data_IF_839239762271
#
_entry.id   IF_839239762271
#
_cell.length_a   1.000
_cell.length_b   1.000
_cell.length_c   1.000
_cell.angle_alpha   90.00
_cell.angle_beta   90.00
_cell.angle_gamma   90.00
#
_symmetry.space_group_name_H-M   'P 1'
#
loop_
_entity.id
_entity.type
_entity.pdbx_description
1 polymer ?
#
# COMPACT_ATOMS: atom_id res chain seq x y z
N UNK A 1 -25.78 27.33 -17.24
CA UNK A 1 -24.76 26.63 -17.08
C UNK A 1 -23.95 26.44 -16.26
N UNK A 2 -24.76 26.72 -14.87
CA UNK A 2 -23.73 25.88 -13.26
C UNK A 2 -24.20 24.65 -13.68
N UNK A 3 -23.26 23.60 -13.47
CA UNK A 3 -23.12 22.60 -13.38
C UNK A 3 -21.72 21.79 -13.68
N UNK A 4 -20.58 22.49 -14.50
CA UNK A 4 -19.91 21.87 -15.11
C UNK A 4 -18.55 22.60 -14.51
N UNK A 5 -17.67 22.32 -13.74
CA UNK A 5 -16.56 22.42 -13.27
C UNK A 5 -16.06 23.54 -13.88
N UNK A 6 -15.85 25.09 -13.47
CA UNK A 6 -14.65 26.16 -14.26
C UNK A 6 -13.74 25.63 -14.48
N UNK A 7 -12.69 26.69 -15.43
CA UNK A 7 -11.37 26.48 -15.73
C UNK A 7 -10.18 26.40 -14.75
N UNK A 8 -10.81 27.31 -13.85
CA UNK A 8 -9.95 27.23 -12.56
C UNK A 8 -10.02 26.26 -11.35
N UNK A 9 -10.88 25.49 -11.60
CA UNK A 9 -11.22 23.89 -10.72
C UNK A 9 -10.78 22.83 -11.20
N UNK A 10 -10.60 22.95 -12.49
CA UNK A 10 -10.16 21.54 -13.83
C UNK A 10 -8.54 21.88 -13.11
N UNK A 11 -8.06 23.21 -12.82
CA UNK A 11 -6.65 23.68 -13.09
C UNK A 11 -6.31 22.73 -11.47
N UNK A 12 -6.86 23.28 -10.32
CA UNK A 12 -6.84 22.93 -9.17
C UNK A 12 -6.75 21.34 -9.21
N UNK A 13 -7.46 21.25 -9.46
CA UNK A 13 -7.59 19.11 -9.43
C UNK A 13 -6.10 18.82 -10.35
N UNK A 14 -5.94 18.98 -11.35
CA UNK A 14 -4.59 18.90 -12.17
C UNK A 14 -3.57 18.85 -10.80
N UNK A 15 -3.29 19.79 -10.11
CA UNK A 15 -2.37 20.50 -9.29
C UNK A 15 -2.49 19.03 -8.56
N UNK A 16 -3.64 19.19 -7.38
CA UNK A 16 -3.91 18.23 -6.22
C UNK A 16 -3.59 17.04 -7.08
N UNK A 17 -4.09 16.10 -8.20
CA UNK A 17 -3.57 14.81 -8.99
C UNK A 17 -2.31 14.94 -8.56
N UNK A 18 -1.41 16.06 -9.40
CA UNK A 18 0.20 15.99 -9.69
C UNK A 18 0.86 15.88 -8.44
N UNK A 19 0.46 16.59 -7.67
CA UNK A 19 1.21 16.67 -5.67
C UNK A 19 1.09 15.34 -5.65
N UNK A 20 -0.36 14.99 -5.06
CA UNK A 20 -0.33 13.57 -3.71
C UNK A 20 0.22 12.22 -5.20
N UNK A 21 0.00 12.36 -6.47
CA UNK A 21 0.50 11.23 -7.02
C UNK A 21 2.06 11.53 -6.99
N UNK A 22 2.85 12.35 -6.94
CA UNK A 22 4.36 12.77 -6.56
C UNK A 22 4.58 12.05 -5.24
N UNK A 23 3.89 12.80 -3.84
CA UNK A 23 4.26 11.97 -3.00
C UNK A 23 3.44 10.39 -2.40
N UNK A 24 2.57 9.86 -3.47
CA UNK A 24 2.78 8.61 -3.69
C UNK A 24 4.06 7.83 -4.33
N UNK A 25 4.12 8.65 -5.55
CA UNK A 25 5.46 7.44 -5.67
C UNK A 25 6.93 8.11 -5.12
N UNK A 26 7.44 8.88 -4.32
CA UNK A 26 7.83 9.02 -3.04
C UNK A 26 7.71 7.88 -2.08
N UNK A 27 6.83 8.18 -1.37
CA UNK A 27 6.54 7.04 -0.59
C UNK A 27 6.68 5.47 -1.12
N UNK A 28 6.20 5.09 -1.79
CA UNK A 28 6.16 3.79 -2.91
C UNK A 28 7.76 3.19 -3.34
N UNK A 29 8.72 4.53 -3.92
CA UNK A 29 9.96 4.40 -4.22
C UNK A 29 10.24 3.95 -2.62
N UNK A 30 9.89 4.50 -2.03
CA UNK A 30 10.74 3.84 -0.35
C UNK A 30 10.24 2.42 0.04
N UNK A 31 9.52 2.14 -0.36
CA UNK A 31 9.02 0.74 0.20
C UNK A 31 10.12 -0.22 -0.73
N UNK A 32 10.11 0.11 -2.01
CA UNK A 32 10.59 -0.42 -2.86
C UNK A 32 12.50 -0.37 -2.87
N UNK A 33 12.92 0.46 -2.45
CA UNK A 33 13.97 0.64 -1.38
C UNK A 33 14.60 -0.01 -0.15
N UNK A 34 13.44 0.35 0.89
CA UNK A 34 13.34 -0.86 2.01
C UNK A 34 13.88 -2.31 1.41
N UNK A 35 13.06 -2.75 0.29
CA UNK A 35 13.17 -4.51 0.38
C UNK A 35 14.28 -4.45 -0.26
N UNK A 36 14.96 -3.72 -1.34
CA UNK A 36 16.56 -4.25 -1.94
C UNK A 36 17.39 -3.67 -0.37
N UNK A 37 17.63 -2.67 -0.13
CA UNK A 37 18.68 -2.42 0.84
C UNK A 37 18.85 -2.98 2.11
N UNK A 38 17.63 -3.69 2.90
CA UNK A 38 17.39 -4.79 4.04
C UNK A 38 17.10 -6.13 3.54
N UNK A 39 18.35 -7.03 3.80
CA UNK A 39 17.91 -8.41 4.21
C UNK A 39 17.16 -8.90 4.36
N UNK A 40 17.08 -8.20 5.37
CA UNK A 40 15.77 -8.96 6.49
C UNK A 40 14.53 -8.77 6.78
N UNK A 41 14.24 -7.68 5.39
CA UNK A 41 12.34 -7.69 4.53
C UNK A 41 12.83 -8.31 3.30
N UNK A 42 13.61 -8.97 2.76
CA UNK A 42 13.25 -10.24 1.33
C UNK A 42 12.54 -11.60 1.99
N UNK A 43 11.77 -11.15 3.05
CA UNK A 43 10.83 -12.46 2.85
C UNK A 43 9.88 -12.30 2.14
N UNK A 44 8.93 -13.34 1.98
CA UNK A 44 7.74 -13.85 0.94
C UNK A 44 6.70 -12.43 1.50
N UNK A 45 6.11 -12.57 2.46
CA UNK A 45 5.19 -10.89 2.65
C UNK A 45 5.60 -10.02 2.56
N UNK A 46 6.90 -9.71 2.52
CA UNK A 46 7.44 -8.01 1.93
C UNK A 46 7.81 -8.29 0.49
N UNK A 47 7.77 -9.53 0.02
CA UNK A 47 8.00 -9.44 -1.55
C UNK A 47 6.37 -9.13 -1.74
N UNK A 48 5.02 -9.44 -1.76
CA UNK A 48 3.84 -8.99 -2.18
C UNK A 48 3.60 -7.39 -1.59
N UNK A 49 4.20 -6.90 -0.41
CA UNK A 49 4.21 -5.56 -0.31
C UNK A 49 4.89 -4.60 -1.21
N UNK A 50 6.00 -5.54 -1.80
CA UNK A 50 6.91 -4.76 -2.66
C UNK A 50 6.06 -4.73 -4.05
N UNK A 51 5.35 -5.96 -4.95
CA UNK A 51 4.69 -5.79 -5.67
C UNK A 51 3.42 -5.19 -5.39
N UNK A 52 2.69 -4.76 -4.76
CA UNK A 52 2.29 -3.75 -4.39
C UNK A 52 2.80 -2.31 -4.56
N UNK A 53 3.93 -2.02 -3.98
CA UNK A 53 4.45 -0.71 -3.68
C UNK A 53 4.63 -0.44 -5.28
N UNK A 54 4.92 -1.20 -6.11
CA UNK A 54 5.87 -1.20 -7.63
C UNK A 54 4.62 -0.53 -8.63
N UNK A 55 3.41 -1.48 -8.31
CA UNK A 55 1.89 -1.23 -9.02
C UNK A 55 1.64 0.34 -8.52
N UNK A 56 1.58 0.86 -7.29
CA UNK A 56 1.71 2.00 -6.77
C UNK A 56 2.37 3.46 -7.20
N UNK A 57 3.62 3.02 -8.00
CA UNK A 57 5.11 3.39 -8.36
C UNK A 57 4.37 3.83 -9.98
N UNK A 58 4.30 2.94 -10.98
CA UNK A 58 3.48 2.98 -12.20
C UNK A 58 2.38 3.47 -12.39
N UNK A 59 1.35 3.61 -11.25
CA UNK A 59 0.14 4.20 -11.31
C UNK A 59 0.20 5.61 -10.90
N UNK A 60 1.21 6.18 -10.16
CA UNK A 60 1.31 7.56 -9.63
C UNK A 60 2.61 8.48 -11.08
N UNK A 61 3.29 6.92 -11.48
CA UNK A 61 3.95 8.05 -12.40
C UNK A 61 3.06 8.25 -13.99
N UNK A 62 2.11 7.48 -14.34
CA UNK A 62 1.42 7.87 -15.41
C UNK A 62 -0.10 8.49 -14.98
N UNK A 63 -0.36 8.83 -13.69
CA UNK A 63 -0.65 10.03 -13.37
C UNK A 63 -0.20 11.22 -13.27
N UNK A 64 1.20 11.47 -13.34
CA UNK A 64 1.76 12.19 -13.66
C UNK A 64 2.70 13.29 -14.66
N UNK A 65 2.75 11.79 -15.04
CA UNK A 65 3.72 12.09 -16.67
C UNK A 65 2.74 11.92 -17.79
N UNK A 66 1.38 12.65 -17.96
CA UNK A 66 1.10 12.75 -19.03
C UNK A 66 0.79 14.11 -19.75
N UNK A 67 1.27 13.94 -20.97
CA UNK A 67 0.86 14.93 -22.09
C UNK A 67 -1.04 14.94 -22.79
N UNK A 68 -1.72 15.86 -22.36
CA UNK A 68 -3.14 15.63 -22.88
C UNK A 68 -3.08 16.01 -24.25
N UNK A 69 -2.41 16.86 -24.86
CA UNK A 69 -1.96 17.77 -26.28
C UNK A 69 -1.89 16.47 -27.46
N UNK A 70 -1.01 14.87 -26.90
CA UNK A 70 -0.83 13.88 -27.81
C UNK A 70 -1.89 13.13 -27.71
N UNK A 71 -2.98 12.48 -28.60
CA UNK A 71 -3.71 11.58 -28.75
C UNK A 71 -3.22 9.80 -27.95
N UNK A 72 -1.60 9.11 -28.32
CA UNK A 72 -1.06 8.44 -28.32
C UNK A 72 -0.64 8.51 -26.53
N UNK A 73 -0.05 9.41 -26.01
CA UNK A 73 0.16 10.03 -24.70
C UNK A 73 -1.20 10.25 -23.18
N UNK A 74 -1.86 10.31 -24.47
CA UNK A 74 -3.05 10.40 -23.32
C UNK A 74 -4.17 9.08 -22.81
N UNK A 75 -3.70 8.05 -24.15
CA UNK A 75 -4.39 7.16 -24.26
C UNK A 75 -3.52 5.95 -23.37
N UNK A 76 -2.26 5.85 -23.21
CA UNK A 76 -1.09 5.17 -22.17
C UNK A 76 -1.09 5.69 -21.18
N UNK A 77 -1.66 6.81 -20.71
CA UNK A 77 -2.02 7.63 -19.43
C UNK A 77 -2.92 6.61 -18.88
N UNK A 78 -4.20 6.55 -19.38
CA UNK A 78 -5.14 6.65 -18.95
C UNK A 78 -5.54 4.99 -18.61
N UNK A 79 -4.98 4.14 -19.65
CA UNK A 79 -5.14 2.68 -19.63
C UNK A 79 -4.28 2.11 -18.59
N UNK A 80 -2.97 2.82 -18.45
CA UNK A 80 -2.07 2.13 -17.83
C UNK A 80 -2.07 2.58 -16.28
N UNK A 81 -2.69 4.19 -16.04
CA UNK A 81 -3.06 4.16 -14.92
C UNK A 81 -3.98 2.98 -13.97
N UNK A 82 -5.06 3.33 -14.96
CA UNK A 82 -6.08 2.13 -14.90
C UNK A 82 -5.72 0.71 -14.19
N UNK A 83 -5.09 0.33 -15.44
CA UNK A 83 -3.90 -1.29 -15.31
C UNK A 83 -3.70 -0.88 -13.64
N UNK A 84 -2.22 -0.66 -13.46
CA UNK A 84 -1.70 -0.30 -12.22
C UNK A 84 -2.36 -0.38 -10.86
N UNK A 85 -3.07 1.10 -10.83
CA UNK A 85 -4.47 1.00 -10.46
C UNK A 85 -5.08 0.18 -9.12
N UNK A 86 -5.76 -0.91 -10.79
CA UNK A 86 -6.29 -1.68 -10.22
C UNK A 86 -5.48 -3.04 -9.91
N UNK A 87 -4.27 -3.11 -10.43
CA UNK A 87 -3.13 -4.34 -9.75
C UNK A 87 -2.98 -3.93 -8.37
N UNK A 88 -2.81 -2.23 -8.21
CA UNK A 88 -2.48 -2.14 -6.72
C UNK A 88 -3.21 -2.36 -5.23
N UNK A 89 -4.69 -2.41 -5.50
CA UNK A 89 -5.80 -2.96 -4.90
C UNK A 89 -5.83 -4.50 -5.19
N UNK A 90 -5.61 -4.94 -6.13
CA UNK A 90 -5.96 -6.70 -5.89
C UNK A 90 -4.56 -7.40 -5.73
N UNK A 91 -3.31 -6.64 -5.81
CA UNK A 91 -2.14 -7.06 -4.50
C UNK A 91 -2.61 -6.99 -3.20
N UNK A 92 -3.66 -6.18 -2.63
CA UNK A 92 -4.07 -5.73 -1.31
C UNK A 92 -4.70 -7.16 -0.98
N UNK A 93 -5.71 -7.57 -1.66
CA UNK A 93 -6.18 -9.23 -1.38
C UNK A 93 -5.35 -10.29 -1.52
N UNK A 94 -4.52 -10.38 -3.00
CA UNK A 94 -3.25 -11.27 -1.99
C UNK A 94 -3.21 -11.42 -0.62
N UNK A 95 -2.64 -10.04 -0.36
CA UNK A 95 -1.51 -9.92 1.09
C UNK A 95 -3.12 -10.34 1.88
N UNK A 96 -3.98 -10.18 2.09
CA UNK A 96 -5.16 -10.41 3.12
C UNK A 96 -5.55 -11.92 3.02
N UNK A 97 -5.62 -12.80 1.76
CA UNK A 97 -5.45 -14.06 1.30
C UNK A 97 -4.34 -14.65 2.40
N UNK A 98 -3.21 -14.51 2.03
CA UNK A 98 -2.18 -14.77 2.81
C UNK A 98 -1.93 -14.86 4.39
N UNK A 99 -2.59 -13.47 4.66
CA UNK A 99 -2.52 -13.54 5.93
C UNK A 99 -3.44 -14.68 6.84
N UNK A 100 -4.71 -14.82 6.03
CA UNK A 100 -5.53 -15.63 6.19
C UNK A 100 -5.41 -17.21 5.92
N UNK A 101 -4.02 -17.14 5.23
CA UNK A 101 -3.78 -18.84 5.13
C UNK A 101 -3.22 -19.20 6.27
N UNK A 102 -2.33 -17.85 6.31
CA UNK A 102 -0.93 -18.14 7.40
C UNK A 102 -1.28 -18.47 8.84
N UNK A 103 -2.30 -17.46 9.00
CA UNK A 103 -2.77 -17.24 10.81
C UNK A 103 -3.99 -18.07 10.74
N UNK A 104 -4.98 -17.92 10.20
CA UNK A 104 -6.50 -18.65 10.39
C UNK A 104 -6.46 -20.44 9.96
N UNK A 105 -5.88 -20.77 8.79
CA UNK A 105 -5.66 -21.91 8.72
C UNK A 105 -4.17 -22.73 8.74
N UNK A 106 -3.11 -22.00 9.25
CA UNK A 106 -1.76 -22.91 9.80
C UNK A 106 -1.03 -23.07 8.70
N UNK A 107 -1.75 -22.87 7.51
CA UNK A 107 -0.51 -23.35 6.24
C UNK A 107 0.34 -22.32 5.83
N UNK A 108 1.46 -23.20 5.57
CA UNK A 108 3.12 -22.13 5.38
C UNK A 108 3.28 -22.37 4.09
N UNK A 109 2.56 -23.05 3.12
CA UNK A 109 2.83 -23.34 1.87
C UNK A 109 2.12 -22.34 0.60
N UNK A 110 2.14 -20.63 1.13
CA UNK A 110 1.73 -19.99 0.52
C UNK A 110 2.57 -19.12 -0.88
N UNK A 111 4.21 -19.50 -0.32
CA UNK A 111 4.92 -19.33 -1.44
C UNK A 111 4.86 -20.24 -2.51
N UNK A 112 4.28 -21.58 -2.95
CA UNK A 112 3.69 -22.01 -3.89
C UNK A 112 3.01 -21.76 -4.98
N UNK A 113 2.03 -20.86 -3.97
CA UNK A 113 1.23 -19.73 -5.09
C UNK A 113 1.52 -18.70 -5.52
N UNK A 114 2.77 -18.25 -5.86
CA UNK A 114 3.29 -16.60 -6.17
C UNK A 114 2.98 -17.02 -7.66
N UNK A 115 2.91 -17.96 -8.22
CA UNK A 115 2.75 -18.02 -9.40
C UNK A 115 1.11 -17.34 -9.96
N UNK A 116 0.24 -18.21 -9.46
CA UNK A 116 -1.24 -17.94 -9.15
C UNK A 116 -1.17 -16.26 -8.89
N UNK A 117 -0.52 -16.20 -8.04
CA UNK A 117 -0.78 -14.25 -7.08
C UNK A 117 -0.45 -13.64 -8.32
N UNK A 118 0.73 -13.70 -9.18
CA UNK A 118 0.92 -13.18 -10.06
C UNK A 118 0.01 -13.37 -11.53
N UNK A 119 -0.71 -14.75 -12.18
CA UNK A 119 -1.79 -14.69 -12.70
C UNK A 119 -2.66 -13.95 -12.50
N UNK A 120 -3.34 -14.18 -11.19
CA UNK A 120 -4.37 -13.46 -10.72
C UNK A 120 -4.44 -11.96 -11.10
N UNK A 121 -3.31 -11.00 -10.38
CA UNK A 121 -3.39 -9.76 -10.41
C UNK A 121 -3.64 -9.26 -11.75
N UNK A 122 -2.27 -9.31 -12.37
CA UNK A 122 -1.83 -9.10 -13.91
C UNK A 122 -2.77 -9.36 -14.76
N UNK A 123 -3.48 -10.73 -14.94
CA UNK A 123 -4.29 -11.14 -15.54
C UNK A 123 -5.23 -10.58 -15.47
N UNK A 124 -6.48 -10.24 -14.06
CA UNK A 124 -7.41 -9.25 -13.88
C UNK A 124 -7.29 -8.26 -14.59
N UNK A 125 -6.37 -7.43 -13.74
CA UNK A 125 -5.86 -6.09 -14.01
C UNK A 125 -6.01 -5.59 -15.73
N UNK A 126 -5.17 -6.77 -16.62
CA UNK A 126 -5.36 -6.60 -17.62
C UNK A 126 -6.82 -6.67 -18.24
N UNK A 127 -8.22 -7.80 -18.15
CA UNK A 127 -8.90 -8.71 -18.56
C UNK A 127 -10.08 -6.77 -18.08
N UNK A 128 -9.78 -6.15 -17.07
CA UNK A 128 -10.78 -5.16 -16.80
C UNK A 128 -10.39 -3.73 -18.14
N UNK A 129 -8.60 -3.47 -17.93
CA UNK A 129 -8.52 -2.81 -18.70
C UNK A 129 -9.24 -2.77 -20.36
N UNK A 130 -8.51 -4.30 -21.02
CA UNK A 130 -9.16 -4.28 -22.21
C UNK A 130 -10.89 -4.28 -21.96
N UNK A 131 -11.11 -4.55 -21.38
CA UNK A 131 -13.69 -4.24 -21.17
C UNK A 131 -13.29 -2.90 -21.08
N UNK A 132 -12.42 -1.99 -20.48
CA UNK A 132 -12.80 -1.04 -20.47
C UNK A 132 -12.41 0.38 -21.80
N UNK A 133 -11.29 -0.58 -23.00
CA UNK A 133 -11.41 0.25 -23.94
C UNK A 133 -12.54 0.27 -24.69
N UNK A 134 -13.63 -0.86 -24.60
CA UNK A 134 -14.16 -0.79 -25.10
C UNK A 134 -15.40 0.11 -25.05
N UNK A 135 -15.64 0.91 -23.89
CA UNK A 135 -16.34 1.65 -23.40
C UNK A 135 -16.09 2.85 -23.53
N UNK A 136 -14.66 3.61 -24.19
CA UNK A 136 -14.44 4.76 -24.39
C UNK A 136 -14.84 5.32 -25.99
N UNK A 137 -15.54 6.19 -26.21
CA UNK A 137 -15.74 7.56 -26.82
C UNK A 137 -14.85 8.37 -27.14
N UNK A 138 -14.03 8.72 -27.66
CA UNK A 138 -13.27 9.49 -27.97
C UNK A 138 -13.44 11.06 -27.89
N UNK A 139 -12.51 11.25 -26.38
CA UNK A 139 -12.63 13.30 -26.17
C UNK A 139 -12.00 13.44 -25.13
N UNK A 140 -10.77 14.90 -26.23
CA UNK A 140 -10.40 15.08 -25.60
C UNK A 140 -10.88 16.43 -24.89
N UNK A 141 -10.76 16.10 -23.67
CA UNK A 141 -11.27 17.55 -22.69
C UNK A 141 -10.74 16.77 -21.08
N UNK A 142 -10.05 18.04 -20.58
CA UNK A 142 -9.59 17.89 -19.44
C UNK A 142 -8.55 17.43 -18.79
N UNK A 143 -8.36 17.34 -17.14
CA UNK A 143 -6.83 17.33 -17.16
C UNK A 143 -6.51 15.77 -16.65
N UNK A 144 -7.87 14.68 -17.29
CA UNK A 144 -7.39 12.65 -17.20
C UNK A 144 -7.65 12.74 -18.85
N UNK A 145 -7.20 12.34 -19.60
CA UNK A 145 -6.69 12.06 -20.70
C UNK A 145 -8.17 10.81 -21.09
N UNK A 146 -9.05 10.26 -19.79
CA UNK A 146 -10.15 9.52 -20.37
C UNK A 146 -11.22 9.81 -19.49
N UNK A 147 -11.04 10.77 -20.33
CA UNK A 147 -13.04 11.62 -20.11
C UNK A 147 -14.32 10.48 -20.12
N UNK A 148 -14.96 10.49 -19.38
CA UNK A 148 -15.89 9.30 -19.75
C UNK A 148 -17.46 10.35 -20.34
N UNK A 149 -17.59 10.40 -21.20
CA UNK A 149 -18.99 11.35 -21.81
C UNK A 149 -19.68 9.62 -22.10
N UNK A 150 -21.29 10.18 -21.64
CA UNK A 150 -21.73 8.86 -21.60
C UNK A 150 -21.98 7.99 -20.62
N UNK A 151 -23.66 7.41 -20.07
CA UNK A 151 -23.95 6.58 -19.68
C UNK A 151 -23.23 5.32 -19.57
N UNK A 152 -23.05 4.52 -20.21
CA UNK A 152 -22.52 3.24 -20.81
C UNK A 152 -20.84 3.66 -20.87
N UNK A 153 -19.87 4.62 -20.81
CA UNK A 153 -18.72 4.61 -20.52
C UNK A 153 -18.45 4.31 -19.14
N UNK A 154 -19.34 5.73 -18.44
CA UNK A 154 -19.35 5.59 -16.93
C UNK A 154 -20.20 4.07 -16.18
N UNK A 155 -20.57 3.36 -16.79
CA UNK A 155 -21.10 2.03 -16.52
C UNK A 155 -19.79 1.35 -16.51
N UNK A 156 -19.37 1.33 -17.56
CA UNK A 156 -18.03 0.68 -17.75
C UNK A 156 -16.90 0.15 -16.75
N UNK A 157 -16.56 1.85 -16.74
CA UNK A 157 -15.59 2.61 -15.42
C UNK A 157 -16.63 1.85 -14.38
N UNK A 158 -17.56 2.25 -13.81
CA UNK A 158 -18.27 1.50 -12.32
C UNK A 158 -17.51 0.06 -12.37
N UNK A 159 -18.08 -0.40 -13.48
CA UNK A 159 -17.81 -2.69 -13.50
C UNK A 159 -16.56 -2.78 -13.28
N UNK A 160 -15.68 -1.88 -14.54
CA UNK A 160 -14.42 -2.54 -14.43
C UNK A 160 -13.26 -2.06 -13.01
N UNK A 161 -13.56 -1.21 -12.67
CA UNK A 161 -13.19 -0.35 -11.19
C UNK A 161 -13.43 -0.16 -9.79
N UNK A 162 -14.96 0.13 -9.65
CA UNK A 162 -15.40 0.51 -8.39
C UNK A 162 -16.14 -0.88 -7.98
N UNK A 163 -16.73 -1.63 -9.08
CA UNK A 163 -16.98 -3.05 -8.51
C UNK A 163 -16.58 -3.93 -7.91
N UNK A 164 -15.35 -3.97 -8.54
CA UNK A 164 -14.09 -5.21 -8.02
C UNK A 164 -13.38 -4.36 -6.69
N UNK A 165 -13.01 -2.70 -6.76
CA UNK A 165 -12.67 -2.65 -5.68
C UNK A 165 -13.58 -2.34 -4.11
N UNK A 166 -15.20 -2.71 -4.26
CA UNK A 166 -15.62 -2.78 -3.30
C UNK A 166 -15.77 -3.89 -3.38
N UNK A 167 -15.55 -5.17 -3.71
CA UNK A 167 -15.61 -6.70 -3.26
C UNK A 167 -14.24 -6.74 -2.85
N UNK A 168 -12.69 -5.93 -3.04
CA UNK A 168 -11.58 -6.03 -2.62
C UNK A 168 -11.58 -5.55 -0.88
N UNK A 169 -12.32 -4.69 -0.86
CA UNK A 169 -12.76 -3.94 0.42
C UNK A 169 -13.98 -4.69 1.04
N UNK A 170 -14.34 -5.62 0.82
CA UNK A 170 -15.55 -6.31 1.52
C UNK A 170 -14.43 -7.52 1.86
N UNK A 171 -13.98 -8.10 1.10
CA UNK A 171 -13.05 -9.43 1.54
C UNK A 171 -11.82 -9.01 1.71
N UNK A 172 -11.27 -8.17 1.71
CA UNK A 172 -10.02 -7.66 2.59
C UNK A 172 -10.79 -7.48 4.41
N UNK A 173 -11.59 -6.82 4.62
CA UNK A 173 -12.50 -6.48 5.83
C UNK A 173 -13.01 -7.80 6.27
N UNK A 174 -13.42 -8.46 5.69
CA UNK A 174 -13.93 -9.70 6.27
C UNK A 174 -12.60 -11.00 6.91
N UNK A 175 -11.82 -10.99 6.05
CA UNK A 175 -10.17 -11.74 6.22
C UNK A 175 -9.52 -10.68 7.55
N UNK A 176 -9.80 -9.68 7.37
CA UNK A 176 -9.05 -9.05 8.78
C UNK A 176 -9.80 -8.83 9.76
N UNK A 177 -10.93 -9.30 9.84
CA UNK A 177 -12.55 -9.36 10.95
C UNK A 177 -11.67 -11.36 11.03
N UNK A 178 -12.00 -11.84 10.85
CA UNK A 178 -11.04 -13.33 11.16
C UNK A 178 -9.85 -13.28 11.30
N UNK A 179 -9.28 -12.29 10.97
CA UNK A 179 -7.72 -12.82 11.83
C UNK A 179 -7.85 -12.32 13.18
N UNK A 180 -8.17 -10.73 13.06
CA UNK A 180 -7.98 -10.38 14.65
C UNK A 180 -8.85 -11.11 15.76
N UNK A 181 -10.29 -11.49 15.44
CA UNK A 181 -11.04 -12.39 16.18
C UNK A 181 -10.06 -14.08 16.66
N UNK A 182 -9.41 -14.78 15.48
CA UNK A 182 -8.40 -15.41 16.06
C UNK A 182 -7.45 -15.25 17.28
N UNK A 183 -6.82 -13.82 16.68
CA UNK A 183 -5.67 -13.60 17.51
C UNK A 183 -6.48 -13.64 18.77
N UNK A 184 -7.50 -12.46 18.88
CA UNK A 184 -8.12 -11.83 19.85
C UNK A 184 -8.34 -13.41 20.77
N UNK A 185 -8.92 -14.64 20.57
CA UNK A 185 -8.75 -16.00 21.34
C UNK A 185 -7.70 -15.90 21.29
N UNK A 186 -6.88 -16.33 20.74
CA UNK A 186 -5.57 -17.14 21.12
C UNK A 186 -4.93 -16.31 22.46
N UNK A 187 -4.93 -14.77 22.53
CA UNK A 187 -4.44 -14.36 23.63
C UNK A 187 -5.20 -14.67 24.40
N UNK A 188 -6.78 -13.99 24.53
CA UNK A 188 -7.43 -14.76 25.49
C UNK A 188 -7.25 -16.45 26.62
N UNK A 189 -6.99 -17.25 25.15
CA UNK A 189 -6.49 -18.73 26.37
C UNK A 189 -4.86 -18.57 26.87
N UNK A 190 -3.88 -17.78 26.12
CA UNK A 190 -2.62 -17.45 26.44
C UNK A 190 -2.73 -16.81 28.02
N UNK A 191 -3.48 -15.75 28.13
CA UNK A 191 -3.71 -15.07 29.45
C UNK A 191 -4.41 -16.53 30.46
N UNK A 192 -5.17 -17.25 30.42
CA UNK A 192 -5.34 -18.32 31.30
C UNK A 192 -4.42 -19.21 31.85
N UNK A 193 -2.77 -19.38 30.86
CA UNK A 193 -1.85 -20.13 31.02
C UNK A 193 -0.87 -19.33 32.12
N UNK A 194 -0.68 -19.89 32.91
CA UNK A 194 0.56 -19.02 33.94
C UNK A 194 1.69 -18.63 33.53
N UNK A 195 1.99 -19.24 32.49
CA UNK A 195 3.54 -18.58 31.34
C UNK A 195 4.00 -17.18 30.85
N UNK A 196 4.14 -16.71 31.72
CA UNK A 196 4.61 -15.16 31.21
C UNK A 196 5.43 -15.11 29.99
N UNK A 197 6.44 -15.82 29.58
CA UNK A 197 6.83 -15.99 28.22
C UNK A 197 5.80 -16.24 27.10
N UNK A 198 4.85 -17.09 27.02
CA UNK A 198 3.79 -17.35 26.15
C UNK A 198 2.76 -16.47 25.90
N UNK A 199 2.38 -15.67 27.27
CA UNK A 199 1.81 -14.03 27.40
C UNK A 199 2.08 -13.42 26.12
N UNK A 200 3.48 -12.90 26.58
CA UNK A 200 4.43 -11.45 26.05
C UNK A 200 4.43 -11.90 24.53
N UNK A 201 4.94 -12.93 24.15
CA UNK A 201 4.59 -13.61 22.22
C UNK A 201 2.89 -13.43 22.18
N UNK A 202 1.95 -13.67 22.46
CA UNK A 202 1.08 -13.66 21.86
C UNK A 202 0.33 -12.14 22.37
N UNK A 203 0.75 -11.11 23.20
CA UNK A 203 0.76 -9.70 23.09
C UNK A 203 1.16 -9.07 22.27
N UNK A 204 2.36 -9.21 21.59
CA UNK A 204 3.40 -8.99 20.89
C UNK A 204 2.72 -9.65 19.19
N UNK A 205 2.22 -10.53 18.93
CA UNK A 205 1.60 -10.89 17.78
C UNK A 205 0.50 -10.30 17.60
N UNK A 206 -0.71 -9.70 18.28
CA UNK A 206 -2.02 -9.18 18.68
C UNK A 206 -1.43 -7.51 18.35
N UNK A 207 -0.66 -7.19 18.79
CA UNK A 207 0.22 -5.72 18.76
C UNK A 207 0.32 -5.86 17.01
N UNK A 208 1.23 -6.20 16.64
CA UNK A 208 1.44 -6.63 15.49
C UNK A 208 0.34 -6.25 14.12
N UNK A 209 -0.55 -7.72 14.81
CA UNK A 209 -1.54 -7.75 13.62
C UNK A 209 -2.45 -6.57 13.45
N UNK A 210 -2.94 -5.93 14.67
CA UNK A 210 -3.94 -4.46 14.81
C UNK A 210 -2.76 -3.62 13.67
N UNK A 211 -1.47 -3.51 13.60
CA UNK A 211 -0.96 -2.69 12.14
C UNK A 211 -1.51 -3.04 11.14
N UNK A 212 -1.93 -4.05 10.93
CA UNK A 212 -2.24 -4.84 9.40
C UNK A 212 -4.07 -4.73 9.25
N UNK A 213 -4.75 -4.49 10.46
CA UNK A 213 -5.90 -3.88 10.05
C UNK A 213 -6.29 -2.77 8.78
N UNK A 214 -4.53 -1.86 9.50
CA UNK A 214 -4.90 -0.46 8.42
C UNK A 214 -4.94 -0.45 7.20
N UNK A 215 -4.93 -1.17 6.17
CA UNK A 215 -4.65 -1.56 4.82
C UNK A 215 -6.16 -1.09 4.28
N UNK A 216 -6.90 -2.03 5.20
CA UNK A 216 -8.47 -1.81 4.40
C UNK A 216 -8.94 -0.50 4.74
N UNK A 217 -8.66 -0.18 5.89
CA UNK A 217 -9.27 1.14 6.37
C UNK A 217 -8.72 2.21 5.44
N UNK A 218 -7.43 2.16 4.63
CA UNK A 218 -6.83 3.20 3.98
C UNK A 218 -7.37 2.75 2.70
N UNK A 219 -7.87 1.53 2.03
CA UNK A 219 -8.78 1.71 0.75
C UNK A 219 -9.99 2.54 0.67
N UNK A 220 -10.74 2.20 1.98
CA UNK A 220 -12.11 2.56 2.15
C UNK A 220 -11.71 4.22 2.23
N UNK A 221 -10.65 4.55 3.17
CA UNK A 221 -10.83 6.04 3.30
C UNK A 221 -10.16 6.84 2.20
N UNK A 222 -9.39 6.03 1.06
CA UNK A 222 -8.59 6.82 -0.46
C UNK A 222 -9.68 6.85 -1.54
N UNK A 223 -11.22 5.49 -1.09
CA UNK A 223 -11.78 5.45 -2.50
C UNK A 223 -13.58 5.86 -2.17
N UNK A 224 -13.57 6.18 -0.52
CA UNK A 224 -15.42 6.52 -0.29
C UNK A 224 -15.65 7.83 -1.28
N UNK A 225 -14.59 8.74 -0.94
CA UNK A 225 -15.41 10.36 -1.91
C UNK A 225 -15.41 9.78 -3.79
N UNK A 226 -14.17 8.73 -3.60
CA UNK A 226 -14.53 8.29 -4.80
C UNK A 226 -15.57 7.72 -5.47
N UNK A 227 -16.36 7.01 -4.96
CA UNK A 227 -17.37 5.87 -5.01
C UNK A 227 -18.56 7.12 -5.09
N UNK A 228 -18.65 7.84 -4.05
CA UNK A 228 -19.51 8.94 -4.05
C UNK A 228 -19.99 9.82 -4.97
N UNK A 229 -18.66 10.15 -5.51
CA UNK A 229 -18.44 11.19 -6.86
C UNK A 229 -18.78 10.32 -7.60
N UNK A 230 -19.05 9.22 -8.04
CA UNK A 230 -19.30 8.16 -9.08
C UNK A 230 -20.57 8.18 -9.02
N UNK A 231 -21.17 7.94 -7.96
CA UNK A 231 -22.24 7.38 -7.71
C UNK A 231 -23.01 8.76 -8.48
N UNK A 232 -22.74 10.02 -7.41
CA UNK A 232 -23.46 11.30 -7.96
C UNK A 232 -23.65 11.76 -8.95
N UNK A 233 -22.39 11.62 -9.93
CA UNK A 233 -22.15 11.74 -11.47
C UNK A 233 -23.10 11.00 -12.39
N UNK A 234 -23.27 9.43 -11.55
CA UNK A 234 -23.99 8.70 -12.40
C UNK A 234 -25.74 9.42 -12.73
N UNK A 235 -25.66 9.86 -11.64
CA UNK A 235 -27.82 10.26 -11.10
C UNK A 235 -27.25 11.44 -11.61
N UNK A 236 -26.77 12.29 -11.49
CA UNK A 236 -26.80 13.86 -11.48
C UNK A 236 -25.49 14.27 -12.95
N UNK A 237 -25.60 14.03 -14.15
CA UNK A 237 -24.46 14.04 -15.19
C UNK A 237 -24.21 15.73 -15.26
N UNK A 238 -25.06 16.43 -15.54
CA UNK A 238 -25.01 17.65 -15.60
C UNK A 238 -24.30 18.55 -14.08
N UNK A 239 -24.53 18.27 -13.01
CA UNK A 239 -23.92 18.89 -12.18
C UNK A 239 -22.96 17.96 -11.41
N UNK A 240 -22.01 18.51 -11.54
CA UNK A 240 -20.44 18.40 -10.75
C UNK A 240 -20.16 19.21 -9.50
N UNK A 241 -19.96 18.60 -8.30
CA UNK A 241 -19.71 19.41 -7.21
C UNK A 241 -17.83 19.18 -6.95
N UNK A 242 -17.59 20.60 -7.57
CA UNK A 242 -16.15 20.64 -6.90
C UNK A 242 -15.26 19.79 -5.98
N UNK A 243 -15.97 20.38 -3.92
CA UNK A 243 -15.37 19.82 -3.13
C UNK A 243 -15.30 18.25 -2.90
N UNK A 244 -16.66 17.67 -3.75
CA UNK A 244 -16.52 16.51 -4.01
C UNK A 244 -15.34 15.23 -4.93
N UNK A 245 -15.26 16.42 -6.04
CA UNK A 245 -14.44 15.81 -7.03
C UNK A 245 -13.22 16.24 -6.67
N UNK A 246 -12.53 17.33 -5.56
CA UNK A 246 -11.55 17.65 -4.80
C UNK A 246 -10.93 16.48 -3.89
N UNK A 247 -12.05 15.76 -3.02
CA UNK A 247 -11.76 15.16 -2.25
C UNK A 247 -11.62 13.15 -2.76
N UNK A 248 -12.42 13.51 -3.88
CA UNK A 248 -11.83 11.96 -4.76
C UNK A 248 -10.34 11.79 -5.13
N UNK A 249 -9.93 13.26 -6.01
CA UNK A 249 -8.41 12.49 -6.28
C UNK A 249 -8.12 13.27 -5.90
N UNK A 250 -8.21 13.80 -4.30
CA UNK A 250 -6.91 13.79 -3.61
C UNK A 250 -6.97 12.80 -2.79
N UNK A 251 -7.34 11.84 -2.22
CA UNK A 251 -7.49 10.57 -1.37
C UNK A 251 -6.68 9.36 -2.81
N UNK A 252 -7.47 9.60 -3.54
CA UNK A 252 -6.99 8.55 -4.42
C UNK A 252 -5.55 8.45 -4.88
N UNK A 253 -5.18 10.01 -5.38
CA UNK A 253 -3.43 10.61 -5.38
C UNK A 253 -2.79 9.87 -4.64
N UNK A 254 -3.00 9.99 -3.53
CA UNK A 254 -2.60 9.66 -1.89
C UNK A 254 -2.41 8.39 -1.79
N UNK A 255 -2.96 7.42 -1.82
CA UNK A 255 -2.87 6.53 -1.99
C UNK A 255 -1.75 5.36 -1.52
N UNK A 256 -0.82 5.57 -2.36
CA UNK A 256 0.96 4.93 -2.35
C UNK A 256 1.58 5.67 -1.33
N UNK A 257 1.07 6.17 -0.93
CA UNK A 257 1.59 7.58 0.27
C UNK A 257 1.00 6.58 1.65
N UNK A 258 -0.23 6.64 1.62
CA UNK A 258 -0.49 5.83 2.79
C UNK A 258 -0.59 4.72 2.76
N UNK A 259 -0.11 3.96 1.52
CA UNK A 259 0.27 2.80 1.83
C UNK A 259 1.80 2.37 2.38
N UNK A 260 3.18 3.62 2.18
CA UNK A 260 3.89 3.79 2.79
C UNK A 260 3.65 3.65 4.10
N UNK A 261 3.18 4.56 4.74
CA UNK A 261 3.04 5.19 5.97
C UNK A 261 2.81 3.88 6.66
N UNK A 262 1.67 3.10 6.29
CA UNK A 262 1.26 1.50 7.08
C UNK A 262 2.62 0.48 7.11
N UNK A 263 3.14 0.74 5.86
CA UNK A 263 4.10 -0.03 5.44
C UNK A 263 5.13 0.31 6.94
N UNK A 264 5.31 1.78 6.73
CA UNK A 264 7.20 2.32 7.33
C UNK A 264 6.30 2.31 9.26
N UNK A 265 5.25 2.17 9.52
CA UNK A 265 4.56 2.04 10.83
C UNK A 265 5.17 0.61 11.29
N UNK A 266 4.94 -0.65 10.54
CA UNK A 266 5.69 -1.58 10.67
C UNK A 266 6.58 -1.92 11.79
N UNK A 267 6.71 -2.52 12.93
CA UNK A 267 7.81 -2.89 13.48
C UNK A 267 9.30 -3.23 13.00
N UNK A 268 8.73 -4.42 12.02
CA UNK A 268 10.28 -4.76 11.59
C UNK A 268 11.01 -3.72 10.95
N UNK A 269 9.71 -3.37 10.04
CA UNK A 269 10.83 -1.99 8.88
C UNK A 269 11.62 -0.92 10.28
N UNK A 270 10.70 -0.47 10.99
CA UNK A 270 11.28 0.55 11.62
C UNK A 270 12.66 0.15 12.60
N UNK A 271 12.31 -1.11 13.10
CA UNK A 271 13.89 -1.84 13.78
C UNK A 271 14.27 -1.77 12.67
N UNK A 272 15.11 -2.15 11.38
CA UNK A 272 15.53 -2.23 10.46
C UNK A 272 16.19 -0.98 10.46
N UNK A 273 15.40 0.29 10.31
CA UNK A 273 15.63 1.63 10.08
C UNK A 273 16.73 1.61 10.63
N UNK A 274 16.61 1.63 12.44
CA UNK A 274 16.83 1.89 13.16
C UNK A 274 18.43 1.26 13.54
N UNK A 275 18.54 -0.13 13.25
CA UNK A 275 19.47 -0.79 13.01
C UNK A 275 20.61 0.21 12.27
N UNK A 276 20.44 0.39 11.24
CA UNK A 276 20.73 0.51 9.69
C UNK A 276 21.26 2.43 10.35
N UNK A 277 20.70 3.23 10.81
CA UNK A 277 21.13 4.40 11.65
C UNK A 277 22.44 4.06 12.21
N UNK A 278 21.68 3.40 13.59
CA UNK A 278 22.87 3.05 14.78
C UNK A 278 24.05 3.13 13.67
N UNK A 279 24.13 2.00 12.68
CA UNK A 279 25.47 1.59 12.26
C UNK A 279 25.90 2.45 11.46
N UNK A 280 25.44 3.36 11.00
CA UNK A 280 25.85 4.62 10.03
C UNK A 280 26.19 5.34 11.26
N UNK A 281 25.69 5.89 12.10
CA UNK A 281 26.50 6.69 13.25
C UNK A 281 27.42 6.48 13.76
N UNK A 282 27.40 5.09 14.60
CA UNK A 282 28.80 4.00 14.81
C UNK A 282 29.81 4.36 13.83
N UNK A 283 29.67 3.98 12.90
CA UNK A 283 30.66 3.96 11.36
C UNK A 283 31.63 5.32 10.96
N UNK A 284 30.55 6.47 11.08
CA UNK A 284 30.89 7.87 11.20
C UNK A 284 31.67 8.11 11.83
N UNK A 285 31.10 7.89 13.40
CA UNK A 285 31.79 8.00 14.76
C UNK A 285 33.17 7.68 14.54
N UNK A 286 33.30 6.24 14.30
CA UNK A 286 34.54 5.25 14.38
C UNK A 286 35.76 6.00 13.39
N UNK A 287 35.33 6.38 12.40
CA UNK A 287 36.07 7.66 11.59
C UNK A 287 36.80 8.64 12.05
N UNK A 288 35.68 9.36 13.26
CA UNK A 288 36.48 10.85 13.38
C UNK A 288 37.59 10.56 14.99
N UNK A 289 37.03 9.31 15.54
CA UNK A 289 37.74 8.59 16.60
C UNK A 289 39.33 8.08 16.84
N UNK A 290 40.39 8.58 17.66
CA UNK A 290 41.74 8.40 17.25
C UNK A 290 41.68 6.91 17.54
N UNK A 291 42.53 6.04 17.13
CA UNK A 291 42.56 4.56 17.06
C UNK A 291 42.43 3.68 18.47
N UNK A 292 43.14 4.92 19.17
CA UNK A 292 43.49 4.32 20.64
C UNK A 292 42.09 4.08 21.46
N UNK A 293 40.82 4.47 21.21
CA UNK A 293 39.48 4.01 21.83
C UNK A 293 39.02 3.15 20.86
N UNK A 294 39.11 2.71 19.74
CA UNK A 294 38.54 1.40 19.34
C UNK A 294 38.69 0.15 19.81
N UNK A 295 40.19 -0.04 20.53
CA UNK A 295 40.78 -1.54 21.41
C UNK A 295 39.78 -1.54 22.02
N UNK A 296 39.34 -0.20 23.24
CA UNK A 296 38.96 -0.25 24.25
C UNK A 296 37.18 -0.73 24.57
N UNK A 297 36.68 -0.47 22.96
CA UNK A 297 35.43 -0.59 23.02
C UNK A 297 34.93 -2.28 22.55
N UNK A 298 35.74 -2.76 22.17
CA UNK A 298 35.87 -4.28 22.02
C UNK A 298 36.61 -5.05 22.88
N UNK A 299 37.24 -4.71 23.73
CA UNK A 299 37.29 -5.43 24.95
C UNK A 299 36.66 -5.61 26.56
N UNK A 300 35.37 -4.82 26.14
CA UNK A 300 34.57 -5.00 27.39
C UNK A 300 33.05 -5.84 27.29
N UNK A 301 32.80 -6.73 26.50
CA UNK A 301 32.01 -7.83 26.90
C UNK A 301 32.48 -9.59 27.32
N UNK A 302 33.73 -9.37 26.61
CA UNK A 302 34.21 -10.56 27.70
C UNK A 302 34.87 -11.00 29.26
N UNK A 303 35.19 -9.87 29.54
CA UNK A 303 35.83 -9.82 30.94
C UNK A 303 34.63 -9.95 31.85
N UNK A 304 33.73 -9.22 32.25
CA UNK A 304 32.41 -9.52 33.03
C UNK A 304 31.85 -10.89 33.02
N UNK A 305 32.02 -11.75 32.14
CA UNK A 305 31.82 -13.30 31.85
C UNK A 305 32.48 -14.01 32.73
N UNK A 306 33.93 -13.73 32.48
CA UNK A 306 34.42 -14.53 33.25
C UNK A 306 34.53 -14.46 34.74
N UNK A 307 34.33 -13.11 35.74
CA UNK A 307 33.95 -13.08 36.83
C UNK A 307 33.21 -13.34 37.99
N UNK A 308 31.51 -13.80 37.45
CA UNK A 308 30.79 -14.41 37.57
C UNK A 308 31.34 -16.02 37.80
N UNK A 309 32.09 -16.62 37.32
CA UNK A 309 32.06 -18.26 37.21
C UNK A 309 33.13 -18.79 38.43
N UNK A 310 33.86 -17.57 39.10
CA UNK A 310 34.89 -17.65 40.21
C UNK A 310 34.29 -17.50 41.36
N UNK A 311 33.14 -16.78 41.71
CA UNK A 311 32.35 -16.69 42.83
C UNK A 311 31.23 -18.09 43.24
N UNK A 312 31.22 -19.35 42.57
CA UNK A 312 30.39 -20.28 43.23
C UNK A 312 31.56 -21.50 43.41
N UNK A 313 32.47 -21.69 43.64
CA UNK A 313 33.16 -22.96 44.31
C UNK A 313 33.18 -22.77 45.64
#
# INVERSE_FOLDING_TARGET
MEGLLTGKERSILAKVNIGGSSLSLLGSTFIVGCYFFFKDLRKFSYKLVFFLALSDIFCSFFSVVGDPSRAFFCYTQGYSTHFFCVASFLWTTVIAFTLHRTVVRHKTDVEDLEAMFHLYVWGTALVFTVIRSFGNEHSHFGSSCLTQKGRTSTAIHFFTFYAPLWGVILYNGFTYFQVIRMLSNAARMAAGISDREYQVDARTDTKALNRWGYYPLILIAAWAFGTINRVHDFLYPTHKIFWLSFLDVGTAALMGFFNSIAYGLNSTVRRALHERYLTFWNDGLSMWLPKSRKYRAQAQPSEMVSLRVQDQH
#
